data_IF_245997250851
#
_entry.id   IF_245997250851
#
_cell.length_a   1.000
_cell.length_b   1.000
_cell.length_c   1.000
_cell.angle_alpha   90.00
_cell.angle_beta   90.00
_cell.angle_gamma   90.00
#
_symmetry.space_group_name_H-M   'P 1'
#
loop_
_entity.id
_entity.type
_entity.pdbx_description
1 polymer ?
#
# COMPACT_ATOMS: atom_id res chain seq x y z
N UNK A 1 15.48 16.30 -2.43
CA UNK A 1 16.46 14.83 -1.98
C UNK A 1 16.47 14.63 -0.24
N UNK A 2 15.95 15.33 0.95
CA UNK A 2 15.98 15.35 1.98
C UNK A 2 15.58 13.97 2.61
N UNK A 3 14.38 13.25 1.96
CA UNK A 3 13.75 11.88 2.29
C UNK A 3 14.36 10.91 1.59
N UNK A 4 14.84 11.02 0.41
CA UNK A 4 15.04 9.62 -0.11
C UNK A 4 16.38 8.95 0.68
N UNK A 5 15.66 7.91 0.83
CA UNK A 5 16.58 6.42 1.33
C UNK A 5 17.02 7.22 3.30
N UNK A 6 16.16 7.51 3.85
CA UNK A 6 16.36 8.12 4.95
C UNK A 6 15.23 7.46 5.77
N UNK A 7 14.12 6.53 5.59
CA UNK A 7 13.61 6.01 5.94
C UNK A 7 13.21 4.39 5.92
N UNK A 8 13.20 3.53 6.85
CA UNK A 8 12.73 2.21 6.60
C UNK A 8 11.33 1.92 5.94
N UNK A 9 11.17 1.53 4.87
CA UNK A 9 9.89 1.08 4.01
C UNK A 9 9.61 -0.43 4.50
N UNK A 10 8.37 -0.50 4.39
CA UNK A 10 7.46 -1.75 4.26
C UNK A 10 6.72 -1.50 2.93
N UNK A 11 6.78 -2.36 2.37
CA UNK A 11 6.21 -2.00 0.67
C UNK A 11 5.65 -3.23 1.04
N UNK A 12 3.89 -3.26 0.33
CA UNK A 12 3.47 -4.60 0.11
C UNK A 12 2.32 -4.27 -0.75
N UNK A 13 2.18 -4.88 -2.04
CA UNK A 13 1.47 -5.46 -3.10
C UNK A 13 0.68 -5.99 -3.17
N UNK A 14 -1.22 -5.80 -3.32
CA UNK A 14 -1.75 -6.84 -3.15
C UNK A 14 -2.32 -7.31 -4.87
N UNK A 15 -2.00 -6.59 -5.87
CA UNK A 15 -2.61 -6.77 -6.54
C UNK A 15 -2.52 -8.09 -7.70
N UNK A 16 -2.07 -8.63 -7.18
CA UNK A 16 -2.39 -10.41 -7.30
C UNK A 16 -3.18 -11.73 -6.54
N UNK A 17 -3.65 -10.85 -5.33
CA UNK A 17 -4.19 -11.44 -4.54
C UNK A 17 -5.99 -11.70 -4.99
N UNK A 18 -5.87 -12.54 -5.67
CA UNK A 18 -7.24 -12.44 -7.04
C UNK A 18 -7.78 -13.64 -6.41
N UNK A 19 -7.81 -14.70 -5.24
CA UNK A 19 -8.35 -15.98 -5.15
C UNK A 19 -9.78 -16.03 -5.55
N UNK A 20 -10.02 -16.88 -5.05
CA UNK A 20 -11.76 -17.74 -5.38
C UNK A 20 -12.26 -18.16 -3.94
N UNK A 21 -11.53 -18.54 -2.83
CA UNK A 21 -11.53 -19.10 -1.50
C UNK A 21 -10.60 -18.23 -0.76
N UNK A 22 -11.75 -17.80 0.22
CA UNK A 22 -10.79 -17.34 1.82
C UNK A 22 -9.40 -18.11 1.98
N UNK A 23 -9.44 -18.93 2.07
CA UNK A 23 -7.79 -19.67 2.59
C UNK A 23 -6.86 -19.42 1.52
N UNK A 24 -6.99 -19.57 0.08
CA UNK A 24 -6.09 -19.02 -0.77
C UNK A 24 -5.72 -17.84 -0.78
N UNK A 25 -6.80 -17.00 -0.91
CA UNK A 25 -7.01 -15.31 -0.42
C UNK A 25 -5.58 -15.17 0.60
N UNK A 26 -6.03 -15.64 1.59
CA UNK A 26 -5.56 -15.74 3.15
C UNK A 26 -3.46 -16.46 3.24
N UNK A 27 -3.68 -17.23 2.54
CA UNK A 27 -2.49 -17.91 1.74
C UNK A 27 -1.69 -16.99 1.02
N UNK A 28 -2.40 -16.48 0.04
CA UNK A 28 -1.51 -14.94 -0.62
C UNK A 28 -1.03 -13.94 0.22
N UNK A 29 -1.76 -13.16 1.03
CA UNK A 29 -1.45 -12.67 2.22
C UNK A 29 0.14 -12.68 2.38
N UNK A 30 -0.73 -14.09 3.89
CA UNK A 30 0.69 -14.64 4.28
C UNK A 30 2.21 -14.41 3.51
N UNK A 31 2.05 -14.73 2.04
CA UNK A 31 3.36 -14.85 1.18
C UNK A 31 3.78 -13.79 1.24
N UNK A 32 2.87 -12.80 0.90
CA UNK A 32 3.23 -11.38 0.68
C UNK A 32 4.06 -10.84 1.95
N UNK A 33 3.26 -10.67 3.17
CA UNK A 33 3.63 -10.71 4.80
C UNK A 33 5.40 -11.57 4.93
N UNK A 34 5.44 -13.00 4.35
CA UNK A 34 6.42 -13.61 5.02
C UNK A 34 7.65 -13.13 3.83
N UNK A 35 7.73 -12.55 2.45
CA UNK A 35 8.14 -12.25 1.65
C UNK A 35 8.97 -10.91 1.86
N UNK A 36 8.18 -9.76 2.53
CA UNK A 36 8.41 -8.54 3.32
C UNK A 36 9.30 -8.83 5.02
N UNK A 37 9.16 -9.88 5.24
CA UNK A 37 10.12 -10.04 6.84
C UNK A 37 11.16 -10.34 6.67
N UNK A 38 10.68 -11.46 5.14
CA UNK A 38 12.13 -11.74 4.80
C UNK A 38 13.07 -11.04 4.29
N UNK A 39 12.75 -10.26 3.16
CA UNK A 39 13.34 -8.91 3.19
C UNK A 39 14.30 -7.99 4.24
N UNK A 40 13.79 -8.57 5.31
CA UNK A 40 14.16 -7.67 6.32
C UNK A 40 15.00 -8.57 7.61
N UNK A 41 15.33 -9.87 6.54
CA UNK A 41 15.97 -10.84 7.31
C UNK A 41 17.47 -10.52 8.48
N UNK A 42 17.84 -9.40 8.20
CA UNK A 42 18.85 -9.07 8.83
C UNK A 42 18.97 -8.66 10.18
N UNK A 43 17.59 -8.53 10.99
CA UNK A 43 16.65 -8.17 11.50
C UNK A 43 16.97 -9.33 13.22
N UNK A 44 16.96 -10.83 12.37
CA UNK A 44 16.98 -11.96 13.00
C UNK A 44 18.18 -11.86 13.79
N UNK A 45 19.33 -11.44 13.51
CA UNK A 45 20.63 -11.81 13.62
C UNK A 45 21.24 -10.68 14.98
N UNK A 46 20.47 -9.52 14.52
CA UNK A 46 20.41 -8.39 15.59
C UNK A 46 20.21 -9.09 16.92
N UNK A 47 21.10 -7.94 18.03
CA UNK A 47 20.63 -8.20 18.87
C UNK A 47 19.27 -7.50 20.19
N UNK A 48 19.39 -6.98 18.72
CA UNK A 48 18.07 -5.85 19.81
C UNK A 48 17.03 -6.31 19.60
N UNK A 49 16.57 -7.68 19.39
CA UNK A 49 15.39 -8.58 19.39
C UNK A 49 15.38 -9.35 20.19
N UNK A 50 14.26 -9.29 20.94
CA UNK A 50 13.99 -10.27 21.99
C UNK A 50 13.98 -11.82 21.88
N UNK A 51 13.89 -12.46 22.36
CA UNK A 51 13.57 -14.15 22.29
C UNK A 51 12.01 -14.25 21.75
N UNK A 52 11.28 -13.92 22.34
CA UNK A 52 10.23 -14.49 21.77
C UNK A 52 9.79 -13.13 20.61
N UNK A 53 10.76 -12.24 20.18
CA UNK A 53 10.31 -11.22 19.44
C UNK A 53 11.06 -11.89 17.83
N UNK A 54 11.68 -12.61 18.11
CA UNK A 54 12.78 -13.70 17.41
C UNK A 54 12.15 -15.27 16.70
N UNK A 55 11.21 -15.64 17.84
CA UNK A 55 10.05 -16.61 18.02
C UNK A 55 8.96 -15.70 16.65
N UNK A 56 8.24 -14.67 16.90
CA UNK A 56 7.35 -14.43 16.30
C UNK A 56 8.11 -13.94 15.02
N UNK A 57 9.09 -13.43 14.50
CA UNK A 57 9.21 -13.25 13.52
C UNK A 57 10.06 -14.83 12.29
N UNK A 58 10.24 -15.53 13.63
CA UNK A 58 10.26 -17.23 12.85
C UNK A 58 8.90 -17.43 12.68
N UNK A 59 8.19 -17.58 13.61
CA UNK A 59 6.42 -17.82 12.68
C UNK A 59 6.24 -16.84 11.75
N UNK A 60 6.00 -16.11 11.49
CA UNK A 60 5.85 -15.46 10.22
C UNK A 60 6.44 -16.04 8.72
N UNK A 61 7.75 -16.19 9.50
CA UNK A 61 9.00 -16.60 7.97
C UNK A 61 8.81 -17.85 7.70
N UNK A 62 8.19 -19.06 8.61
CA UNK A 62 7.43 -20.30 8.59
C UNK A 62 6.61 -20.44 7.91
N UNK A 63 5.69 -19.59 7.78
CA UNK A 63 4.00 -19.45 7.74
C UNK A 63 3.21 -20.28 8.95
N UNK A 64 3.86 -20.46 10.00
CA UNK A 64 3.21 -21.42 11.14
C UNK A 64 2.17 -20.25 12.15
N UNK A 65 2.58 -18.99 12.11
CA UNK A 65 1.65 -17.71 12.54
C UNK A 65 0.43 -17.83 12.26
N UNK A 66 -0.38 -17.81 13.71
CA UNK A 66 -2.00 -17.63 13.98
C UNK A 66 -2.66 -16.91 13.01
N UNK A 67 -3.90 -16.15 12.70
CA UNK A 67 -4.35 -15.24 11.98
C UNK A 67 -4.09 -13.82 12.88
N UNK A 68 -3.90 -14.39 14.36
CA UNK A 68 -3.78 -13.34 14.59
C UNK A 68 -2.43 -12.42 14.56
N UNK A 69 -1.24 -13.37 14.79
CA UNK A 69 0.06 -12.81 13.95
C UNK A 69 0.08 -12.35 12.72
N UNK A 70 -0.80 -12.55 12.06
CA UNK A 70 -0.44 -11.90 10.82
C UNK A 70 -1.24 -10.61 10.20
N UNK A 71 -2.59 -10.27 11.09
CA UNK A 71 -3.00 -9.30 11.30
C UNK A 71 -1.92 -8.07 11.99
N UNK A 72 -1.04 -8.77 13.38
CA UNK A 72 -0.20 -7.93 13.81
C UNK A 72 1.23 -7.15 13.43
N UNK A 73 1.46 -8.08 12.06
CA UNK A 73 2.60 -8.19 11.45
C UNK A 73 2.93 -6.93 10.92
N UNK A 74 1.84 -6.19 10.54
CA UNK A 74 2.82 -4.66 10.42
C UNK A 74 2.86 -3.94 11.22
N UNK A 75 2.06 -4.06 12.40
CA UNK A 75 2.51 -3.23 13.72
C UNK A 75 3.81 -3.72 13.63
N UNK A 76 4.19 -4.90 14.31
CA UNK A 76 5.10 -5.77 14.83
C UNK A 76 6.52 -5.30 13.82
N UNK A 77 6.66 -5.53 12.61
CA UNK A 77 7.05 -5.09 11.83
C UNK A 77 8.34 -3.55 11.67
N UNK A 78 6.80 -2.64 11.71
CA UNK A 78 7.06 -1.30 11.94
C UNK A 78 8.13 -1.18 13.14
N UNK A 79 7.92 -1.57 14.53
CA UNK A 79 8.46 -1.77 15.85
C UNK A 79 9.42 -1.89 15.50
N UNK A 80 9.96 -3.31 14.95
CA UNK A 80 11.89 -3.77 14.91
C UNK A 80 12.51 -2.89 14.10
N UNK A 81 11.88 -2.55 12.49
CA UNK A 81 12.25 -1.79 11.87
C UNK A 81 12.66 -0.27 12.29
N UNK A 82 12.11 0.42 13.41
CA UNK A 82 11.82 1.80 14.12
C UNK A 82 13.05 1.54 15.01
N UNK A 83 13.18 0.40 15.54
CA UNK A 83 14.56 0.04 17.03
C UNK A 83 15.46 0.10 15.80
N UNK A 84 16.04 -0.98 14.82
CA UNK A 84 17.09 -1.03 14.02
C UNK A 84 17.44 0.35 13.53
N UNK A 85 16.57 1.05 13.24
CA UNK A 85 17.17 1.89 11.88
C UNK A 85 16.85 3.10 13.15
N UNK A 86 16.80 3.10 14.22
CA UNK A 86 16.27 4.83 15.11
C UNK A 86 15.15 5.58 14.15
N UNK A 87 14.72 4.93 13.41
CA UNK A 87 13.64 5.94 12.53
C UNK A 87 12.43 5.46 12.62
N UNK A 88 11.49 6.28 12.50
CA UNK A 88 9.67 5.80 11.68
C UNK A 88 9.75 5.13 10.21
N UNK A 89 8.94 4.43 10.10
CA UNK A 89 9.00 3.65 9.47
C UNK A 89 7.94 4.34 8.33
N UNK A 90 7.44 4.06 6.62
CA UNK A 90 7.08 4.32 5.95
C UNK A 90 6.23 3.11 5.66
N UNK A 91 4.93 3.25 5.66
CA UNK A 91 4.21 1.95 5.23
C UNK A 91 3.42 2.30 3.65
N UNK A 92 3.97 1.36 2.86
CA UNK A 92 3.40 1.64 1.43
C UNK A 92 2.72 0.21 1.10
N UNK A 93 0.82 0.63 0.93
CA UNK A 93 0.14 -0.64 0.88
C UNK A 93 -0.50 -0.61 -0.88
N UNK A 94 -0.05 -1.12 -1.66
CA UNK A 94 -0.45 -0.73 -3.06
C UNK A 94 -1.90 -1.96 -3.63
N UNK A 95 -2.65 -1.79 -3.83
CA UNK A 95 -3.95 -1.90 -4.66
C UNK A 95 -5.05 -2.34 -3.39
N UNK A 96 -4.95 -2.27 -2.06
CA UNK A 96 -5.24 -3.20 -0.79
C UNK A 96 -6.60 -3.44 -0.81
N UNK A 97 -7.44 -3.10 -1.74
CA UNK A 97 -8.60 -3.37 -2.13
C UNK A 97 -8.97 -4.45 -3.43
N UNK A 98 -8.37 -4.85 -3.84
CA UNK A 98 -7.77 -6.36 -4.77
C UNK A 98 -8.62 -7.30 -4.38
N UNK A 99 -7.77 -7.78 -3.04
CA UNK A 99 -8.52 -9.21 -2.24
C UNK A 99 -10.10 -9.00 -1.89
N UNK A 100 -10.43 -7.96 -1.50
CA UNK A 100 -11.61 -7.02 -1.13
C UNK A 100 -12.51 -7.42 -2.25
N UNK A 101 -12.41 -6.71 -3.06
CA UNK A 101 -13.05 -7.26 -4.71
C UNK A 101 -13.34 -9.09 -5.17
N UNK A 102 -12.19 -9.58 -4.74
CA UNK A 102 -12.18 -11.05 -4.69
C UNK A 102 -13.13 -12.10 -4.43
N UNK A 103 -13.32 -11.25 -2.76
CA UNK A 103 -14.09 -11.65 -1.47
C UNK A 103 -15.63 -11.32 -1.39
N UNK A 104 -15.62 -10.27 -2.14
CA UNK A 104 -17.29 -9.66 -3.15
C UNK A 104 -17.67 -10.74 -3.91
N UNK A 105 -16.69 -10.51 -4.91
CA UNK A 105 -17.27 -11.67 -6.23
C UNK A 105 -17.62 -13.27 -6.22
N UNK A 106 -16.71 -13.88 -4.83
CA UNK A 106 -16.64 -15.23 -4.82
C UNK A 106 -17.25 -15.62 -3.26
N UNK A 107 -17.85 -14.53 -2.58
CA UNK A 107 -18.36 -14.87 -1.80
C UNK A 107 -17.72 -15.17 -0.33
N UNK A 108 -16.63 -14.48 -0.19
CA UNK A 108 -16.10 -14.21 1.03
C UNK A 108 -15.69 -12.84 1.86
N UNK A 109 -16.45 -12.18 1.54
CA UNK A 109 -16.38 -10.77 1.81
C UNK A 109 -16.06 -10.20 3.11
N UNK A 110 -16.85 -11.34 4.39
CA UNK A 110 -16.89 -10.75 5.61
C UNK A 110 -15.52 -11.18 6.03
N UNK A 111 -14.89 -12.63 5.53
CA UNK A 111 -13.68 -12.68 6.46
C UNK A 111 -12.54 -11.66 5.97
N UNK A 112 -12.38 -11.42 4.62
CA UNK A 112 -11.58 -10.34 3.77
C UNK A 112 -11.24 -9.00 4.33
N UNK A 113 -13.05 -8.71 4.91
CA UNK A 113 -12.97 -6.98 5.27
C UNK A 113 -12.58 -7.36 7.23
N UNK A 114 -13.10 -8.34 8.08
CA UNK A 114 -12.34 -8.62 9.17
C UNK A 114 -11.03 -8.45 8.98
N UNK A 115 -10.57 -9.76 8.33
CA UNK A 115 -8.84 -9.49 8.47
C UNK A 115 -8.07 -8.47 8.09
N UNK A 116 -8.73 -8.04 6.82
CA UNK A 116 -7.84 -6.43 6.31
C UNK A 116 -8.06 -5.10 7.28
N UNK A 117 -9.10 -5.02 8.23
CA UNK A 117 -9.80 -4.12 9.17
C UNK A 117 -8.83 -4.25 10.58
N UNK A 118 -8.04 -5.41 10.98
CA UNK A 118 -7.61 -5.44 12.19
C UNK A 118 -5.82 -5.98 11.31
N UNK A 119 -5.80 -6.04 10.33
CA UNK A 119 -4.43 -5.53 9.50
C UNK A 119 -3.68 -4.11 9.04
N UNK A 120 -4.60 -3.56 8.64
CA UNK A 120 -4.71 -1.92 9.21
C UNK A 120 -4.61 -1.41 10.06
N UNK A 121 -5.47 -1.77 10.69
CA UNK A 121 -5.47 -1.00 12.19
C UNK A 121 -4.51 -0.94 13.21
N UNK A 122 -3.96 -2.15 12.74
CA UNK A 122 -2.64 -2.73 13.47
C UNK A 122 -1.63 -1.69 12.87
N UNK A 123 -1.40 -1.76 11.24
CA UNK A 123 0.01 -0.90 10.91
C UNK A 123 -0.77 0.90 10.67
N UNK A 124 -1.91 1.09 10.99
CA UNK A 124 -2.51 3.09 10.78
C UNK A 124 -2.81 3.00 11.67
N UNK A 125 -3.74 2.83 12.81
CA UNK A 125 -3.80 3.22 13.70
C UNK A 125 -3.13 2.79 14.76
N UNK A 126 -2.44 4.52 15.62
CA UNK A 126 -2.27 3.74 17.02
C UNK A 126 -0.96 3.44 16.67
N UNK A 127 -0.17 3.13 15.71
CA UNK A 127 1.38 2.65 15.50
C UNK A 127 2.23 4.07 15.43
N UNK A 128 2.79 3.62 16.91
CA UNK A 128 4.22 5.21 17.45
C UNK A 128 5.03 4.65 16.46
N UNK A 129 5.42 3.93 15.77
CA UNK A 129 6.62 3.76 15.00
C UNK A 129 6.41 4.26 13.63
N UNK A 130 4.70 4.65 13.12
CA UNK A 130 4.99 5.24 11.77
C UNK A 130 4.90 6.34 11.63
N UNK A 131 5.62 6.54 10.81
CA UNK A 131 6.43 8.11 9.80
C UNK A 131 4.92 8.40 8.92
N UNK A 132 4.59 7.55 8.04
CA UNK A 132 3.38 7.90 6.90
C UNK A 132 3.30 6.64 6.71
N UNK A 133 1.64 6.95 6.23
CA UNK A 133 1.07 5.14 5.52
C UNK A 133 0.36 5.93 4.10
N UNK A 134 0.99 5.32 3.20
CA UNK A 134 -0.08 5.08 1.92
C UNK A 134 -0.90 4.21 1.28
N UNK A 135 -2.05 4.13 0.86
CA UNK A 135 -2.73 3.29 0.36
C UNK A 135 -3.21 3.40 -0.96
N UNK A 136 -2.96 2.42 -1.78
CA UNK A 136 -4.01 2.91 -3.09
C UNK A 136 -4.80 1.89 -3.25
N UNK A 137 -5.50 1.86 -4.51
CA UNK A 137 -6.59 1.20 -4.54
C UNK A 137 -7.38 2.04 -5.40
N UNK A 138 -8.93 1.49 -6.18
CA UNK A 138 -9.40 1.77 -6.95
C UNK A 138 -10.78 1.90 -6.56
N UNK A 139 -11.35 1.18 -5.56
CA UNK A 139 -12.77 1.11 -5.39
C UNK A 139 -12.97 1.60 -3.70
N UNK A 140 -13.94 2.73 -3.61
CA UNK A 140 -14.49 3.43 -2.66
C UNK A 140 -15.11 2.39 -1.59
N UNK A 141 -16.04 1.52 -1.92
CA UNK A 141 -16.78 0.18 -0.83
C UNK A 141 -16.05 -0.13 0.38
N UNK A 142 -14.72 -0.29 0.39
CA UNK A 142 -14.15 -0.62 1.13
C UNK A 142 -14.08 0.38 2.58
N UNK A 143 -13.94 1.47 2.11
CA UNK A 143 -13.76 2.49 3.10
C UNK A 143 -14.45 2.75 4.25
N UNK A 144 -16.06 2.47 4.27
CA UNK A 144 -16.56 2.60 5.34
C UNK A 144 -16.54 1.33 6.11
N UNK A 145 -16.46 0.26 5.70
CA UNK A 145 -16.52 -0.99 6.84
C UNK A 145 -14.82 -0.96 7.59
N UNK A 146 -13.85 -0.66 6.91
CA UNK A 146 -12.11 -0.87 7.07
C UNK A 146 -12.05 0.35 7.93
N UNK A 147 -12.24 1.37 7.70
CA UNK A 147 -11.49 2.98 7.89
C UNK A 147 -12.39 3.68 9.17
N UNK A 148 -13.56 2.85 9.09
CA UNK A 148 -14.16 3.94 10.30
C UNK A 148 -14.10 4.02 11.53
N UNK A 149 -12.70 4.09 12.11
CA UNK A 149 -12.14 3.99 13.44
C UNK A 149 -10.82 4.52 12.94
N UNK A 150 -10.39 4.98 12.16
CA UNK A 150 -9.09 5.42 11.94
C UNK A 150 -9.11 7.33 11.67
N UNK A 151 -8.84 8.06 12.36
CA UNK A 151 -8.63 9.15 12.77
C UNK A 151 -7.71 10.22 11.88
N UNK A 152 -6.43 9.63 11.13
CA UNK A 152 -5.73 10.44 10.31
C UNK A 152 -5.67 10.06 9.17
N UNK A 153 -6.49 9.78 8.36
CA UNK A 153 -7.25 8.90 7.24
C UNK A 153 -7.34 10.65 6.00
N UNK A 154 -6.11 10.83 5.17
CA UNK A 154 -6.45 11.72 4.19
C UNK A 154 -6.67 11.13 3.21
N UNK A 155 -8.13 11.27 2.44
CA UNK A 155 -8.14 10.16 0.91
C UNK A 155 -8.29 11.93 0.13
N UNK A 156 -7.33 10.92 -1.15
CA UNK A 156 -7.42 11.79 -2.34
C UNK A 156 -7.75 10.76 -3.51
N UNK A 157 -8.56 11.24 -4.06
CA UNK A 157 -8.57 10.49 -5.65
C UNK A 157 -8.02 11.85 -6.74
N UNK A 158 -7.90 11.27 -7.68
CA UNK A 158 -7.03 11.78 -8.83
C UNK A 158 -8.00 13.02 -9.30
N UNK A 159 -8.83 13.00 -8.90
CA UNK A 159 -9.35 15.03 -9.43
C UNK A 159 -9.57 15.40 -7.91
N UNK A 160 -8.81 15.42 -6.80
CA UNK A 160 -8.23 16.16 -5.68
C UNK A 160 -7.36 17.25 -6.54
N UNK A 161 -7.61 18.57 -6.25
CA UNK A 161 -6.95 19.85 -6.06
C UNK A 161 -5.66 19.89 -5.63
N UNK A 162 -5.04 18.97 -4.30
CA UNK A 162 -3.94 18.82 -3.88
C UNK A 162 -3.18 18.23 -5.08
N UNK A 163 -3.59 17.20 -5.59
CA UNK A 163 -2.83 16.60 -6.30
C UNK A 163 -2.96 16.59 -8.10
N UNK A 164 -3.29 17.22 -8.46
CA UNK A 164 -4.23 17.26 -9.80
C UNK A 164 -2.89 17.63 -10.82
N UNK A 165 -1.85 18.15 -10.29
CA UNK A 165 -0.77 18.57 -11.25
C UNK A 165 0.66 17.50 -11.18
N UNK A 166 0.02 16.81 -10.02
CA UNK A 166 1.03 15.29 -9.81
C UNK A 166 1.02 13.84 -10.92
N UNK A 167 0.16 14.04 -11.39
CA UNK A 167 -0.23 12.92 -12.09
C UNK A 167 -0.79 13.00 -13.10
N UNK A 168 -0.14 12.28 -14.41
CA UNK A 168 -0.12 12.53 -15.91
C UNK A 168 0.64 13.53 -16.24
N UNK A 169 0.70 13.72 -17.44
CA UNK A 169 1.35 15.12 -18.00
C UNK A 169 0.80 16.41 -18.45
N UNK A 170 1.04 17.45 -18.19
CA UNK A 170 -0.02 18.51 -18.05
C UNK A 170 0.41 18.58 -20.03
N UNK A 171 -0.12 19.62 -20.14
CA UNK A 171 -0.33 19.97 -21.70
C UNK A 171 0.49 20.40 -22.32
N UNK A 172 1.29 21.09 -21.41
CA UNK A 172 2.64 22.23 -21.67
C UNK A 172 3.64 20.55 -21.79
N UNK A 173 3.45 19.81 -21.06
CA UNK A 173 4.49 18.40 -20.85
C UNK A 173 4.61 18.00 -22.24
N UNK A 174 3.14 17.34 -22.87
CA UNK A 174 2.89 17.04 -23.78
C UNK A 174 3.67 17.26 -24.69
N UNK A 175 3.28 18.85 -24.91
CA UNK A 175 3.45 19.68 -25.97
C UNK A 175 5.03 19.29 -26.16
N UNK A 176 5.73 19.85 -25.29
CA UNK A 176 7.30 19.74 -25.29
C UNK A 176 7.92 18.40 -25.28
N UNK A 177 7.17 16.97 -25.38
CA UNK A 177 7.27 15.75 -25.58
C UNK A 177 7.63 15.81 -26.98
N UNK A 178 5.93 16.44 -27.75
CA UNK A 178 5.56 16.01 -29.06
C UNK A 178 6.76 16.93 -30.04
N UNK A 179 7.28 18.27 -28.95
CA UNK A 179 8.33 18.87 -30.03
C UNK A 179 9.43 18.55 -30.23
N UNK A 180 9.99 17.50 -29.04
CA UNK A 180 11.20 16.87 -29.23
C UNK A 180 11.06 15.62 -29.99
N UNK A 181 10.62 14.83 -30.69
CA UNK A 181 10.14 14.34 -31.55
C UNK A 181 9.92 14.67 -32.89
N UNK A 182 9.50 16.45 -33.11
CA UNK A 182 8.74 16.44 -34.21
C UNK A 182 7.21 16.12 -34.88
N UNK A 183 6.63 15.90 -33.71
CA UNK A 183 5.61 14.91 -33.84
C UNK A 183 4.45 16.27 -33.46
N UNK A 184 4.49 17.54 -33.74
CA UNK A 184 3.93 18.87 -33.02
C UNK A 184 2.36 18.89 -34.02
N UNK A 185 2.34 18.39 -34.79
CA UNK A 185 1.34 17.52 -35.86
C UNK A 185 0.45 17.20 -35.58
N UNK A 186 0.85 16.02 -34.47
CA UNK A 186 -0.52 15.15 -33.82
C UNK A 186 -0.89 15.79 -32.30
N UNK A 187 -1.08 16.80 -32.33
CA UNK A 187 -1.28 17.57 -30.98
C UNK A 187 -2.70 17.42 -30.64
N UNK A 188 -3.43 17.76 -31.84
CA UNK A 188 -5.34 17.27 -31.93
C UNK A 188 -5.53 16.32 -31.60
N UNK A 189 -5.10 15.10 -32.23
CA UNK A 189 -5.32 13.65 -32.64
C UNK A 189 -4.67 13.05 -30.96
N UNK A 190 -3.93 13.52 -30.72
CA UNK A 190 -3.25 13.35 -29.17
C UNK A 190 -4.43 13.87 -27.90
N UNK A 191 -5.25 15.15 -28.07
CA UNK A 191 -6.40 15.76 -27.42
C UNK A 191 -7.20 14.94 -27.28
N UNK A 192 -7.72 14.21 -28.54
CA UNK A 192 -8.92 13.32 -28.65
C UNK A 192 -8.60 12.10 -28.33
N UNK A 193 -7.42 11.69 -28.26
CA UNK A 193 -7.62 10.18 -28.13
C UNK A 193 -7.28 10.39 -26.71
N UNK A 194 -6.88 10.94 -25.72
CA UNK A 194 -7.38 11.30 -24.20
C UNK A 194 -8.25 11.90 -23.86
N UNK A 195 -8.83 12.49 -24.71
CA UNK A 195 -10.80 13.31 -24.20
C UNK A 195 -11.23 14.19 -23.48
N UNK A 196 -9.41 15.07 -23.89
CA UNK A 196 -9.23 16.57 -23.29
C UNK A 196 -9.13 16.36 -21.82
N UNK A 197 -8.55 15.53 -21.13
CA UNK A 197 -8.26 15.52 -19.13
C UNK A 197 -8.23 17.10 -18.93
N UNK A 198 -9.43 17.45 -18.48
CA UNK A 198 -9.72 18.11 -17.76
C UNK A 198 -9.42 18.26 -16.02
N UNK A 199 -8.68 18.19 -15.23
CA UNK A 199 -8.37 18.03 -13.88
C UNK A 199 -9.01 19.28 -13.48
N UNK A 200 -9.88 19.77 -12.94
CA UNK A 200 -10.44 20.79 -12.36
C UNK A 200 -9.96 22.05 -12.72
N UNK A 201 -9.69 22.36 -14.08
CA UNK A 201 -8.90 23.49 -14.60
C UNK A 201 -8.08 23.72 -14.90
N UNK A 202 -7.06 22.64 -14.47
CA UNK A 202 -5.82 22.56 -15.32
C UNK A 202 -6.16 21.43 -16.54
N UNK A 203 -6.02 21.55 -17.79
CA UNK A 203 -5.75 21.10 -19.10
C UNK A 203 -4.29 20.51 -18.77
N UNK A 204 -4.58 18.66 -19.17
CA UNK A 204 -3.39 17.66 -19.54
C UNK A 204 -3.41 16.87 -20.89
#
# INVERSE_FOLDING_TARGET
>A
MNHQGAYPVIFLTLKDVKEKTWDATYRGIKDLIQNEFLRHKYLKNWTGLEKEEKEYFNKITSLEGSEKDYENSLKTLSLFLERYHNKKVIILLDEYDTPIQSGYLENFYEHVISFMRNFLSGGFKDNTSLEKGVLTGILRVSKESIFSGMNNLGVFTLLSHKFADKFGFTEKEVLELLKAFNLEHLLEDVRRWYNGYNFRGVTI
#
